data_IF_070114299281
#
_entry.id   IF_070114299281
#
_cell.length_a   1.000
_cell.length_b   1.000
_cell.length_c   1.000
_cell.angle_alpha   90.00
_cell.angle_beta   90.00
_cell.angle_gamma   90.00
#
_symmetry.space_group_name_H-M   'P 1'
#
loop_
_entity.id
_entity.type
_entity.pdbx_description
1 polymer ?
#
# COMPACT_ATOMS: atom_id res chain seq x y z
N UNK A 1 -52.69 5.53 -15.53
CA UNK A 1 -53.70 4.83 -15.37
C UNK A 1 -53.38 3.44 -14.65
N UNK A 2 -54.10 2.62 -12.97
CA UNK A 2 -53.14 1.83 -12.81
C UNK A 2 -54.01 0.54 -13.88
N UNK A 3 -53.74 -0.49 -14.39
CA UNK A 3 -54.42 -1.04 -14.74
C UNK A 3 -54.41 -2.64 -13.55
N UNK A 4 -55.37 -2.63 -13.29
CA UNK A 4 -56.00 -3.38 -12.21
C UNK A 4 -56.55 -4.66 -13.72
N UNK A 5 -55.85 -5.65 -13.02
CA UNK A 5 -55.94 -7.31 -13.23
C UNK A 5 -56.23 -7.98 -12.23
N UNK A 6 -57.52 -8.44 -12.08
CA UNK A 6 -58.53 -9.67 -11.84
C UNK A 6 -58.08 -11.20 -11.76
N UNK A 7 -57.45 -11.57 -10.75
CA UNK A 7 -57.25 -12.87 -10.93
C UNK A 7 -57.65 -13.74 -10.25
N UNK A 8 -58.67 -14.53 -10.76
CA UNK A 8 -59.48 -15.26 -10.01
C UNK A 8 -59.30 -17.00 -9.48
N UNK A 9 -57.93 -17.22 -10.00
CA UNK A 9 -57.23 -18.59 -9.29
C UNK A 9 -56.12 -18.36 -9.34
N UNK A 10 -55.39 -18.19 -8.28
CA UNK A 10 -53.74 -18.49 -7.89
C UNK A 10 -53.76 -20.20 -7.34
N UNK A 11 -53.30 -20.95 -8.49
CA UNK A 11 -53.53 -22.30 -8.20
C UNK A 11 -52.29 -22.05 -7.13
N UNK A 12 -52.46 -22.90 -5.70
CA UNK A 12 -51.20 -23.08 -4.50
C UNK A 12 -49.54 -22.51 -5.30
N UNK A 13 -49.32 -23.52 -6.49
CA UNK A 13 -47.90 -23.11 -6.65
C UNK A 13 -47.87 -21.71 -7.06
N UNK A 14 -48.57 -20.71 -7.55
CA UNK A 14 -48.46 -19.56 -8.41
C UNK A 14 -48.31 -18.50 -7.08
N UNK A 15 -49.26 -19.07 -6.13
CA UNK A 15 -49.43 -17.85 -4.63
C UNK A 15 -47.94 -18.38 -3.78
N UNK A 16 -46.97 -19.64 -3.64
CA UNK A 16 -46.07 -19.69 -3.21
C UNK A 16 -44.59 -18.84 -3.81
N UNK A 17 -45.08 -19.28 -5.59
CA UNK A 17 -44.23 -18.26 -6.34
C UNK A 17 -44.31 -17.12 -6.47
N UNK A 18 -45.40 -16.16 -6.32
CA UNK A 18 -45.65 -15.05 -6.31
C UNK A 18 -45.11 -14.08 -4.52
N UNK A 19 -45.40 -15.22 -3.38
CA UNK A 19 -44.84 -15.14 -2.36
C UNK A 19 -43.01 -14.99 -2.20
N UNK A 20 -42.70 -15.59 -3.21
CA UNK A 20 -41.07 -15.66 -3.32
C UNK A 20 -40.39 -14.51 -4.04
N UNK A 21 -41.42 -14.01 -5.04
CA UNK A 21 -40.58 -13.03 -5.59
C UNK A 21 -40.80 -11.86 -4.79
N UNK A 22 -42.20 -11.61 -4.29
CA UNK A 22 -42.30 -10.72 -3.17
C UNK A 22 -41.66 -10.19 -2.35
N UNK A 23 -41.11 -11.48 -1.45
CA UNK A 23 -40.08 -11.36 -0.68
C UNK A 23 -38.45 -11.26 -1.18
N UNK A 24 -38.11 -11.44 -2.11
CA UNK A 24 -36.86 -11.30 -2.96
C UNK A 24 -36.72 -9.78 -3.56
N UNK A 25 -38.34 -9.21 -4.51
CA UNK A 25 -38.05 -8.05 -4.37
C UNK A 25 -37.84 -7.24 -2.70
N UNK A 26 -38.25 -7.35 -1.74
CA UNK A 26 -38.43 -6.82 -0.52
C UNK A 26 -37.00 -6.57 -0.03
N UNK A 27 -35.97 -8.13 -0.08
CA UNK A 27 -35.02 -8.00 0.35
C UNK A 27 -34.05 -6.87 -0.78
N UNK A 28 -34.28 -6.90 -1.73
CA UNK A 28 -33.30 -6.36 -2.81
C UNK A 28 -33.49 -4.81 -2.53
N UNK A 29 -34.89 -3.91 -2.00
CA UNK A 29 -35.03 -3.15 -1.93
C UNK A 29 -34.47 -2.24 -0.41
N UNK A 30 -34.79 -3.44 1.11
CA UNK A 30 -34.02 -3.29 1.92
C UNK A 30 -32.29 -2.79 1.69
N UNK A 31 -31.95 -3.78 0.97
CA UNK A 31 -30.28 -3.70 0.55
C UNK A 31 -30.10 -2.80 -0.04
N UNK A 32 -30.43 -2.02 -1.18
CA UNK A 32 -30.44 -0.87 -1.53
C UNK A 32 -30.60 0.68 -0.38
N UNK A 33 -31.67 0.69 0.02
CA UNK A 33 -31.78 1.68 1.04
C UNK A 33 -30.47 1.58 2.26
N UNK A 34 -30.06 0.49 3.00
CA UNK A 34 -28.86 0.27 3.39
C UNK A 34 -27.87 0.38 2.99
N UNK A 35 -26.99 0.62 1.40
CA UNK A 35 -26.76 0.77 0.80
C UNK A 35 -26.01 2.08 0.45
N UNK A 36 -27.24 2.66 0.32
CA UNK A 36 -27.28 4.34 0.20
C UNK A 36 -26.61 4.91 1.31
N UNK A 37 -26.77 4.57 2.72
CA UNK A 37 -26.17 4.94 3.98
C UNK A 37 -24.53 4.30 3.87
N UNK A 38 -23.98 4.21 3.33
CA UNK A 38 -22.51 3.28 2.62
C UNK A 38 -21.67 3.98 1.59
N UNK A 39 -22.79 4.97 0.44
CA UNK A 39 -21.83 6.05 -0.64
C UNK A 39 -21.14 6.95 0.12
N UNK A 40 -21.83 7.65 0.78
CA UNK A 40 -20.72 8.58 1.83
C UNK A 40 -19.34 7.62 2.56
N UNK A 41 -19.16 6.81 2.59
CA UNK A 41 -18.12 5.84 3.31
C UNK A 41 -17.18 5.22 2.38
N UNK A 42 -17.16 5.12 1.29
CA UNK A 42 -16.58 5.15 0.02
C UNK A 42 -15.35 5.35 0.48
N UNK A 43 -14.23 4.63 0.69
CA UNK A 43 -12.93 5.16 0.30
C UNK A 43 -12.18 5.40 2.05
N UNK A 44 -13.03 5.06 3.18
CA UNK A 44 -13.14 4.93 4.36
C UNK A 44 -12.72 3.25 4.97
N UNK A 45 -12.67 3.19 6.06
CA UNK A 45 -11.98 1.88 6.64
C UNK A 45 -12.98 1.75 8.13
N UNK A 46 -13.60 0.59 7.80
CA UNK A 46 -14.54 0.35 8.85
C UNK A 46 -13.73 -1.07 9.63
N UNK A 47 -14.74 -1.16 10.87
CA UNK A 47 -14.73 -2.51 11.55
C UNK A 47 -15.53 -3.52 11.48
N UNK A 48 -15.37 -4.46 10.79
CA UNK A 48 -16.70 -5.62 10.66
C UNK A 48 -16.02 -6.83 11.48
N UNK A 49 -17.32 -7.48 11.44
CA UNK A 49 -17.07 -8.98 12.08
C UNK A 49 -17.07 -9.89 10.70
N UNK A 50 -16.33 -11.11 10.49
CA UNK A 50 -16.52 -11.95 9.50
C UNK A 50 -17.86 -12.89 9.96
N UNK A 51 -18.23 -13.00 9.11
CA UNK A 51 -19.58 -14.14 9.17
C UNK A 51 -19.78 -15.51 8.63
N UNK A 52 -18.58 -15.36 6.92
CA UNK A 52 -18.57 -16.47 6.32
C UNK A 52 -17.46 -16.70 5.37
N UNK A 53 -16.72 -17.35 5.83
CA UNK A 53 -15.03 -17.95 4.55
C UNK A 53 -15.64 -19.00 3.78
N UNK A 54 -15.67 -18.34 2.28
CA UNK A 54 -15.80 -18.99 1.23
C UNK A 54 -14.12 -19.29 0.57
N UNK A 55 -14.02 -19.91 -0.73
CA UNK A 55 -12.91 -20.09 -1.36
C UNK A 55 -12.38 -19.21 -2.14
N UNK A 56 -13.35 -18.52 -2.95
CA UNK A 56 -13.06 -17.37 -3.59
C UNK A 56 -13.79 -15.81 -2.68
N UNK A 57 -14.31 -15.91 -1.80
CA UNK A 57 -15.07 -14.52 -1.17
C UNK A 57 -15.31 -14.73 0.63
N UNK A 58 -14.78 -13.91 0.91
CA UNK A 58 -15.47 -13.27 2.58
C UNK A 58 -16.33 -12.60 2.83
N UNK A 59 -17.30 -12.90 3.22
CA UNK A 59 -18.34 -12.25 3.60
C UNK A 59 -18.27 -11.29 5.34
N UNK A 60 -18.26 -10.56 5.27
CA UNK A 60 -18.27 -9.48 6.46
C UNK A 60 -19.60 -8.67 6.86
N UNK A 61 -19.57 -8.34 7.79
CA UNK A 61 -20.61 -7.66 8.74
C UNK A 61 -20.30 -6.36 9.22
N UNK A 62 -21.16 -5.31 8.46
CA UNK A 62 -21.02 -3.95 9.03
C UNK A 62 -21.78 -2.99 9.99
N UNK A 63 -22.33 -3.65 10.51
CA UNK A 63 -23.34 -3.48 11.26
C UNK A 63 -24.63 -4.04 10.97
N UNK A 64 -25.30 -2.91 9.72
CA UNK A 64 -26.20 -3.02 9.38
C UNK A 64 -26.65 -3.73 7.30
N UNK A 65 -25.03 -3.57 7.27
CA UNK A 65 -24.34 -3.81 5.70
C UNK A 65 -23.44 -5.28 6.27
N UNK A 66 -23.56 -6.43 5.06
CA UNK A 66 -23.15 -6.94 4.29
C UNK A 66 -22.10 -6.52 3.05
N UNK A 67 -20.65 -6.85 3.45
CA UNK A 67 -19.58 -6.70 2.53
C UNK A 67 -19.22 -7.66 2.09
N UNK A 68 -18.74 -7.43 0.45
CA UNK A 68 -17.47 -8.68 0.07
C UNK A 68 -16.37 -8.46 -0.05
N UNK A 69 -15.73 -8.86 0.58
CA UNK A 69 -14.11 -9.02 0.39
C UNK A 69 -13.76 -10.31 -0.80
N UNK A 70 -13.51 -10.07 -2.34
CA UNK A 70 -13.16 -11.23 -3.25
C UNK A 70 -11.36 -11.42 -3.07
N UNK A 71 -11.24 -12.99 -3.41
CA UNK A 71 -9.99 -13.01 -3.37
C UNK A 71 -8.58 -12.08 -3.72
N UNK A 72 -9.23 -11.25 -4.87
CA UNK A 72 -8.13 -10.49 -5.24
C UNK A 72 -7.66 -8.79 -4.33
N UNK A 73 -8.87 -8.54 -3.24
CA UNK A 73 -9.08 -8.12 -2.70
C UNK A 73 -8.61 -8.40 -1.15
N UNK A 74 -8.28 -9.64 -1.20
CA UNK A 74 -7.52 -9.87 0.29
C UNK A 74 -5.95 -10.20 0.80
N UNK A 75 -5.26 -9.81 1.43
CA UNK A 75 -4.00 -9.81 1.65
C UNK A 75 -3.70 -11.78 1.78
N UNK A 76 -3.18 -12.02 0.82
CA UNK A 76 -2.88 -13.36 -0.15
C UNK A 76 -1.90 -14.18 1.58
N UNK A 77 -2.28 -15.39 1.99
CA UNK A 77 -1.56 -15.46 3.47
C UNK A 77 -2.31 -15.64 4.44
N UNK A 78 -3.21 -14.43 4.44
CA UNK A 78 -3.97 -13.59 5.67
C UNK A 78 -4.88 -14.87 5.91
N UNK A 79 -5.24 -15.45 7.74
CA UNK A 79 -5.91 -15.91 7.94
C UNK A 79 -7.55 -15.26 8.22
N UNK A 80 -7.92 -15.61 7.69
CA UNK A 80 -9.52 -15.26 7.84
C UNK A 80 -10.60 -16.49 8.84
N UNK A 81 -10.63 -16.20 10.19
CA UNK A 81 -11.90 -16.36 10.81
C UNK A 81 -13.04 -16.18 11.48
N UNK A 82 -14.31 -17.21 11.01
CA UNK A 82 -15.74 -16.57 11.25
C UNK A 82 -15.86 -16.42 12.78
N UNK A 83 -16.50 -15.32 12.66
CA UNK A 83 -16.69 -14.33 14.27
C UNK A 83 -15.17 -13.37 14.89
N UNK A 84 -13.92 -13.41 13.89
CA UNK A 84 -13.33 -12.49 13.89
C UNK A 84 -13.84 -11.30 13.67
N UNK A 85 -13.01 -10.17 14.39
CA UNK A 85 -13.14 -8.65 14.14
C UNK A 85 -11.82 -8.40 13.26
N UNK A 86 -12.34 -7.54 11.68
CA UNK A 86 -11.23 -7.10 10.95
C UNK A 86 -11.69 -5.72 10.43
N UNK A 87 -10.55 -4.84 10.33
CA UNK A 87 -10.94 -3.75 9.48
C UNK A 87 -10.29 -4.02 7.87
N UNK A 88 -11.64 -3.23 6.77
CA UNK A 88 -11.89 -3.41 6.31
C UNK A 88 -12.00 -2.36 5.33
N UNK A 89 -11.05 -1.53 4.11
CA UNK A 89 -11.61 -0.40 3.38
C UNK A 89 -12.76 -0.67 2.68
N UNK A 90 -13.62 -0.29 2.46
CA UNK A 90 -15.00 0.07 1.45
C UNK A 90 -14.25 1.14 0.16
N UNK A 91 -14.02 -0.03 -0.76
CA UNK A 91 -13.25 0.05 -2.22
C UNK A 91 -14.88 0.89 -3.02
N UNK A 92 -16.02 -0.08 -3.07
CA UNK A 92 -16.84 0.38 -4.15
C UNK A 92 -18.24 -0.06 -3.91
N UNK A 93 -19.04 -0.33 -4.14
CA UNK A 93 -20.58 -0.55 -3.84
C UNK A 93 -20.80 -1.07 -5.83
N UNK A 94 -21.06 -2.41 -5.73
CA UNK A 94 -20.81 -2.64 -7.00
C UNK A 94 -22.51 -3.12 -7.24
N UNK A 95 -22.91 -2.45 -8.36
CA UNK A 95 -24.39 -2.71 -8.51
C UNK A 95 -24.88 -3.46 -9.78
N UNK A 96 -24.02 -4.52 -10.05
CA UNK A 96 -24.62 -5.26 -11.71
C UNK A 96 -24.99 -6.46 -10.71
N UNK A 97 -25.75 -7.43 -11.53
CA UNK A 97 -26.08 -8.62 -11.29
C UNK A 97 -27.03 -9.06 -10.47
N UNK A 98 -26.80 -9.28 -9.14
CA UNK A 98 -27.41 -10.26 -8.25
C UNK A 98 -28.52 -8.77 -6.87
N UNK A 99 -28.09 -7.48 -7.68
CA UNK A 99 -28.46 -6.49 -6.66
C UNK A 99 -26.94 -5.95 -6.20
N UNK A 100 -27.39 -5.18 -5.44
CA UNK A 100 -25.90 -3.83 -5.52
C UNK A 100 -25.27 -4.83 -4.16
N UNK A 101 -23.66 -4.36 -3.99
CA UNK A 101 -23.30 -5.68 -3.17
C UNK A 101 -21.71 -4.43 -2.50
N UNK A 102 -21.41 -3.96 -1.44
CA UNK A 102 -20.50 -3.25 -0.61
C UNK A 102 -18.90 -4.41 -0.79
N UNK A 103 -18.40 -3.85 -1.79
CA UNK A 103 -16.97 -4.73 -1.85
C UNK A 103 -15.76 -4.34 -1.01
N UNK A 104 -15.34 -4.76 -0.30
CA UNK A 104 -14.45 -4.81 0.67
C UNK A 104 -12.99 -4.96 0.43
N UNK A 105 -11.60 -4.31 0.78
CA UNK A 105 -10.32 -4.54 0.45
C UNK A 105 -9.97 -4.67 2.05
N UNK A 106 -8.79 -5.31 1.90
CA UNK A 106 -7.81 -5.21 2.64
C UNK A 106 -6.38 -5.13 1.81
N UNK A 107 -6.47 -5.77 0.19
CA UNK A 107 -5.21 -5.37 -0.28
C UNK A 107 -4.70 -4.26 -1.01
N UNK A 108 -5.75 -3.46 -1.15
CA UNK A 108 -5.79 -2.31 -1.53
C UNK A 108 -4.69 -1.24 -0.66
N UNK A 109 -4.06 -0.51 -1.80
CA UNK A 109 -3.23 0.72 -1.09
C UNK A 109 -3.60 1.58 -0.52
N UNK A 110 -5.36 2.05 -0.84
CA UNK A 110 -5.69 3.37 0.14
C UNK A 110 -6.21 3.03 1.47
N UNK A 111 -6.17 1.43 1.64
CA UNK A 111 -5.96 0.88 2.75
C UNK A 111 -4.91 0.98 3.82
N UNK A 112 -3.46 0.80 3.65
CA UNK A 112 -2.62 1.64 4.74
C UNK A 112 -2.84 3.18 4.46
N UNK A 113 -3.24 3.74 2.88
CA UNK A 113 -3.21 5.30 3.56
C UNK A 113 -4.08 5.72 4.70
N UNK A 114 -5.29 4.73 4.66
CA UNK A 114 -5.88 5.53 5.75
C UNK A 114 -5.38 4.81 7.15
N UNK A 115 -4.59 3.71 7.59
CA UNK A 115 -3.76 3.40 8.47
C UNK A 115 -2.94 4.12 8.83
N UNK A 116 -2.06 4.49 8.23
CA UNK A 116 -1.45 5.68 8.58
C UNK A 116 -2.19 7.17 8.92
N UNK A 117 -2.63 7.72 8.61
CA UNK A 117 -3.71 8.73 8.89
C UNK A 117 -4.25 8.68 10.45
N UNK A 118 -4.50 7.52 10.58
CA UNK A 118 -4.92 7.15 12.44
C UNK A 118 -3.62 7.35 12.98
N UNK A 119 -2.45 6.65 12.66
CA UNK A 119 -1.69 6.54 13.52
C UNK A 119 -0.47 7.95 12.95
N UNK A 120 -0.31 8.97 12.58
CA UNK A 120 -0.05 10.00 11.82
C UNK A 120 -0.60 11.21 12.46
N UNK A 121 -0.88 11.34 13.25
CA UNK A 121 -2.06 12.95 13.20
C UNK A 121 -1.42 13.90 12.55
N UNK A 122 0.15 14.23 12.20
CA UNK A 122 0.15 15.30 11.62
C UNK A 122 -0.03 15.30 10.04
N UNK A 123 -0.85 13.90 9.48
CA UNK A 123 -1.08 14.31 8.40
C UNK A 123 -2.18 14.82 8.49
N UNK A 124 -3.13 14.95 9.48
CA UNK A 124 -4.42 15.06 9.50
C UNK A 124 -4.18 17.23 9.51
N UNK A 125 -3.28 17.78 9.72
CA UNK A 125 -2.95 18.92 10.21
C UNK A 125 -1.83 19.44 8.91
N UNK A 126 -1.87 18.41 8.05
CA UNK A 126 -1.56 18.52 7.20
C UNK A 126 0.16 19.32 6.89
N UNK A 127 0.99 18.53 8.55
CA UNK A 127 2.42 18.74 8.29
C UNK A 127 3.18 17.76 7.83
N UNK A 128 2.77 16.95 7.64
CA UNK A 128 3.69 15.53 6.64
C UNK A 128 2.34 15.27 5.65
N UNK A 129 2.74 14.68 4.41
CA UNK A 129 2.16 13.93 3.80
C UNK A 129 2.48 12.73 2.95
N UNK A 130 1.70 11.67 2.63
CA UNK A 130 2.24 10.39 1.84
C UNK A 130 1.68 10.72 0.17
N UNK A 131 2.88 10.90 -0.73
CA UNK A 131 2.92 11.49 -1.85
C UNK A 131 2.78 9.96 -2.94
N UNK A 132 3.31 9.16 -2.92
CA UNK A 132 2.45 7.81 -3.03
C UNK A 132 2.95 6.57 -2.79
N UNK A 133 2.11 5.69 -3.09
CA UNK A 133 2.60 4.37 -2.12
C UNK A 133 2.57 3.20 -3.27
N UNK A 134 3.27 2.25 -3.26
CA UNK A 134 3.57 1.03 -3.84
C UNK A 134 2.98 0.02 -3.09
N UNK A 135 2.71 -1.19 -3.68
CA UNK A 135 1.88 -2.29 -2.72
C UNK A 135 2.05 -3.16 -3.75
N UNK A 136 2.55 -4.46 -2.48
CA UNK A 136 2.03 -5.71 -3.16
C UNK A 136 2.31 -6.48 -2.06
N UNK A 137 0.29 -6.62 -2.00
CA UNK A 137 -0.17 -6.85 -0.57
C UNK A 137 0.47 -8.25 0.09
N UNK A 138 0.89 -8.17 1.61
CA UNK A 138 1.02 -9.63 2.39
C UNK A 138 2.58 -9.49 1.94
N UNK A 139 2.99 -8.45 0.80
CA UNK A 139 4.82 -9.25 0.62
C UNK A 139 5.92 -7.50 0.97
N UNK A 140 5.56 -6.41 0.47
CA UNK A 140 6.14 -5.52 0.50
C UNK A 140 5.49 -4.31 0.17
N UNK A 141 5.70 -3.28 0.76
CA UNK A 141 4.81 -1.78 0.33
C UNK A 141 5.80 -0.77 0.46
N UNK A 142 6.33 0.24 -0.45
CA UNK A 142 7.26 1.63 -0.40
C UNK A 142 6.05 2.52 -0.15
N UNK A 143 6.36 3.66 0.57
CA UNK A 143 5.47 4.80 0.68
C UNK A 143 6.39 5.54 0.92
N UNK A 144 5.81 6.77 0.10
CA UNK A 144 6.59 7.94 -0.30
C UNK A 144 6.26 9.21 0.57
N UNK A 145 6.84 9.86 1.31
CA UNK A 145 6.45 10.36 2.47
C UNK A 145 6.82 12.07 1.95
N UNK A 146 6.53 13.49 1.90
CA UNK A 146 7.04 14.63 2.09
C UNK A 146 6.34 15.22 3.37
N UNK A 147 7.28 16.44 3.87
CA UNK A 147 7.29 16.97 4.75
C UNK A 147 6.94 18.76 4.02
N UNK A 148 5.49 19.51 4.70
CA UNK A 148 4.96 20.55 4.11
C UNK A 148 5.42 21.85 5.10
N UNK A 149 5.82 21.52 6.08
CA UNK A 149 6.62 22.47 6.85
C UNK A 149 8.40 22.39 7.13
N UNK A 150 9.06 23.58 7.39
CA UNK A 150 10.26 23.21 7.18
C UNK A 150 10.44 22.88 8.59
N UNK A 151 11.53 22.06 8.78
CA UNK A 151 11.85 21.09 9.50
C UNK A 151 11.75 20.33 10.13
N UNK A 152 10.36 19.54 9.94
CA UNK A 152 9.73 18.75 10.36
C UNK A 152 10.13 17.30 9.08
N UNK A 153 10.87 16.18 9.81
CA UNK A 153 11.16 15.00 9.60
C UNK A 153 10.18 14.00 9.01
N UNK A 154 9.65 14.01 7.54
CA UNK A 154 8.23 13.32 7.44
C UNK A 154 9.14 11.56 7.44
N UNK A 155 9.81 11.52 7.61
CA UNK A 155 10.32 9.88 7.43
C UNK A 155 10.23 9.46 8.81
N UNK A 156 10.89 10.14 9.93
CA UNK A 156 10.91 9.86 11.56
C UNK A 156 9.22 10.36 12.08
N UNK A 157 8.46 10.99 11.25
CA UNK A 157 6.98 10.96 11.86
C UNK A 157 6.59 9.63 11.42
N UNK A 158 6.66 9.43 10.29
CA UNK A 158 5.83 7.76 10.06
C UNK A 158 6.55 7.13 10.79
N UNK A 159 7.68 6.55 10.84
CA UNK A 159 8.54 5.65 11.73
C UNK A 159 7.84 5.62 13.26
N UNK A 160 7.78 6.94 13.75
CA UNK A 160 7.41 6.83 15.56
C UNK A 160 8.96 6.87 15.81
N UNK A 161 8.45 7.15 17.73
CA UNK A 161 9.80 6.51 17.95
C UNK A 161 10.23 5.16 18.16
N UNK A 162 11.07 4.76 18.15
CA UNK A 162 11.80 3.15 17.84
C UNK A 162 10.52 2.25 16.72
N UNK A 163 10.15 2.85 15.63
CA UNK A 163 9.23 2.18 14.76
C UNK A 163 8.14 2.08 15.53
N UNK A 164 7.17 2.23 16.37
CA UNK A 164 6.12 2.02 17.06
C UNK A 164 4.99 2.30 15.95
N UNK A 165 4.86 3.61 15.40
CA UNK A 165 4.01 3.59 14.08
C UNK A 165 3.56 2.62 12.89
N UNK A 166 5.12 2.52 12.46
CA UNK A 166 5.05 1.61 11.36
C UNK A 166 4.75 0.36 11.51
N UNK A 167 5.23 -0.15 12.92
CA UNK A 167 4.51 -1.40 13.57
C UNK A 167 3.58 -1.61 13.93
N UNK A 168 2.38 -0.54 14.31
CA UNK A 168 1.06 -0.76 14.67
C UNK A 168 0.56 -0.84 12.90
N UNK A 169 0.86 -0.08 12.33
CA UNK A 169 0.02 0.04 10.83
C UNK A 169 0.32 -1.58 10.37
N UNK A 170 2.08 -2.31 10.01
CA UNK A 170 2.12 -3.70 10.06
C UNK A 170 1.47 -4.98 10.81
N UNK A 171 1.20 -4.16 11.98
CA UNK A 171 0.36 -5.45 12.76
C UNK A 171 -0.44 -5.69 12.05
N UNK A 172 -1.14 -4.83 11.89
CA UNK A 172 -2.98 -4.37 11.13
C UNK A 172 -2.42 -5.07 9.64
N UNK A 173 -1.74 -5.53 8.80
CA UNK A 173 -1.65 -5.62 7.53
C UNK A 173 -1.41 -7.52 7.93
N UNK A 174 -0.43 -7.56 8.37
CA UNK A 174 0.10 -8.72 8.56
C UNK A 174 1.30 -8.63 8.25
N UNK A 175 2.08 -9.63 9.51
CA UNK A 175 3.46 -9.44 9.93
C UNK A 175 4.48 -9.50 9.24
N UNK A 176 4.22 -10.16 7.57
CA UNK A 176 4.76 -10.97 6.73
C UNK A 176 4.60 -9.03 5.51
N UNK A 177 4.28 -8.70 5.53
CA UNK A 177 4.51 -7.47 4.63
C UNK A 177 5.17 -6.41 5.62
N UNK A 178 6.19 -5.92 4.55
CA UNK A 178 7.35 -4.63 4.95
C UNK A 178 7.13 -3.64 4.85
N UNK A 179 7.09 -2.90 5.07
CA UNK A 179 7.25 -1.29 4.98
C UNK A 179 8.21 -0.57 4.51
N UNK A 180 8.28 0.01 3.81
CA UNK A 180 9.43 1.01 3.22
C UNK A 180 9.16 2.02 3.56
N UNK A 181 9.44 3.37 4.61
CA UNK A 181 9.02 4.79 4.21
C UNK A 181 10.11 5.47 4.13
N UNK A 182 9.93 6.20 2.47
CA UNK A 182 10.94 6.97 2.09
C UNK A 182 10.82 8.65 1.79
N UNK A 183 11.68 9.07 1.78
CA UNK A 183 11.23 10.59 1.68
C UNK A 183 11.06 10.73 0.04
N UNK A 184 10.05 11.81 -0.28
CA UNK A 184 10.12 12.03 -1.25
C UNK A 184 10.59 13.69 -1.94
N UNK A 185 11.30 13.02 -3.16
CA UNK A 185 11.66 14.47 -3.44
C UNK A 185 11.29 14.57 -4.92
N UNK A 186 11.38 16.05 -5.08
CA UNK A 186 10.97 16.64 -6.57
C UNK A 186 11.96 16.20 -7.84
N UNK A 187 13.31 16.36 -7.18
CA UNK A 187 14.00 16.19 -8.60
C UNK A 187 14.22 14.02 -8.24
N UNK A 188 13.81 14.13 -10.14
CA UNK A 188 13.64 12.52 -9.98
C UNK A 188 14.75 11.41 -10.09
N UNK A 189 16.26 12.07 -10.22
CA UNK A 189 16.94 11.06 -10.06
C UNK A 189 17.15 11.19 -8.36
N UNK A 190 16.87 12.09 -7.51
CA UNK A 190 16.83 11.66 -5.85
C UNK A 190 16.03 10.75 -5.56
N UNK A 191 14.76 11.59 -6.17
CA UNK A 191 13.51 10.39 -5.65
C UNK A 191 13.30 8.69 -6.21
N UNK A 192 14.48 8.42 -7.26
CA UNK A 192 14.31 7.55 -8.19
C UNK A 192 15.39 6.80 -7.02
N UNK A 193 16.55 7.23 -6.79
CA UNK A 193 17.39 6.73 -5.65
C UNK A 193 17.31 6.35 -4.24
N UNK A 194 16.12 7.39 -3.44
CA UNK A 194 16.08 7.10 -2.76
C UNK A 194 14.81 5.53 -2.41
N UNK A 195 13.56 5.44 -3.95
CA UNK A 195 13.00 4.39 -4.11
C UNK A 195 13.73 3.16 -4.02
N UNK A 196 15.17 2.99 -4.53
CA UNK A 196 15.53 1.65 -4.61
C UNK A 196 15.80 1.30 -3.38
N UNK A 197 15.74 1.93 -2.26
CA UNK A 197 16.14 1.68 -0.81
C UNK A 197 15.67 0.19 -0.04
N UNK A 198 16.16 -0.77 -0.01
CA UNK A 198 17.45 -0.78 0.58
C UNK A 198 18.66 -0.58 -0.21
N UNK A 199 18.54 -0.72 -1.36
CA UNK A 199 19.86 -1.09 -2.23
C UNK A 199 20.71 0.26 -2.58
N UNK A 200 21.90 0.06 -2.18
CA UNK A 200 22.53 1.77 -2.35
C UNK A 200 22.99 1.68 -3.82
N UNK A 201 22.98 3.09 -4.61
CA UNK A 201 22.66 3.41 -5.60
C UNK A 201 24.07 4.13 -5.75
N UNK A 202 24.62 4.37 -7.21
CA UNK A 202 26.28 5.21 -7.17
C UNK A 202 25.65 6.52 -7.54
N UNK A 203 24.65 5.96 -8.84
CA UNK A 203 24.02 7.59 -10.01
C UNK A 203 22.74 6.69 -10.54
N UNK A 204 21.90 7.79 -10.64
CA UNK A 204 20.91 7.36 -11.90
C UNK A 204 21.10 8.35 -12.87
N UNK A 205 20.67 7.92 -14.12
CA UNK A 205 20.44 8.75 -15.53
C UNK A 205 18.85 8.48 -15.69
N UNK A 206 18.30 9.87 -15.44
CA UNK A 206 17.05 9.99 -16.08
C UNK A 206 16.69 10.77 -17.45
N UNK A 207 15.51 9.60 -18.04
CA UNK A 207 15.48 10.20 -19.13
C UNK A 207 14.12 10.52 -19.44
N UNK A 208 13.40 11.95 -19.01
CA UNK A 208 12.42 12.66 -18.49
C UNK A 208 11.54 12.53 -19.51
N UNK A 209 11.19 12.72 -21.08
CA UNK A 209 10.73 12.46 -21.98
C UNK A 209 10.28 11.07 -22.28
N UNK A 210 11.13 9.94 -22.33
CA UNK A 210 11.18 9.03 -22.17
C UNK A 210 9.92 8.29 -20.77
N UNK A 211 9.86 9.03 -19.66
CA UNK A 211 9.53 8.43 -18.33
C UNK A 211 10.49 6.92 -17.98
N UNK A 212 12.17 7.09 -18.55
CA UNK A 212 12.89 6.00 -18.26
C UNK A 212 13.75 6.34 -17.37
N UNK A 213 14.10 5.17 -16.83
CA UNK A 213 15.35 5.75 -15.74
C UNK A 213 16.77 4.86 -16.06
N UNK A 214 17.95 4.62 -16.09
CA UNK A 214 18.98 3.69 -15.41
C UNK A 214 19.46 3.91 -14.72
N UNK A 215 19.54 3.39 -13.31
CA UNK A 215 20.22 2.92 -12.14
C UNK A 215 21.42 2.55 -11.83
N UNK A 216 22.11 2.69 -11.64
CA UNK A 216 23.78 2.20 -11.50
C UNK A 216 24.11 2.02 -9.99
N UNK A 217 24.14 0.66 -9.87
CA UNK A 217 24.81 0.12 -8.63
C UNK A 217 25.99 -0.53 -8.46
N UNK A 218 26.63 -1.03 -7.49
CA UNK A 218 27.82 -2.05 -7.83
C UNK A 218 27.34 -3.76 -7.93
N UNK A 219 28.28 -4.47 -8.24
CA UNK A 219 27.57 -5.98 -8.51
C UNK A 219 27.22 -5.95 -7.50
N UNK A 220 27.96 -6.22 -6.10
CA UNK A 220 27.32 -6.41 -4.97
C UNK A 220 25.52 -6.05 -4.34
N UNK A 221 25.25 -4.98 -5.22
CA UNK A 221 24.00 -4.35 -4.45
C UNK A 221 23.03 -4.50 -6.06
N UNK A 222 23.48 -5.20 -7.09
CA UNK A 222 22.57 -5.78 -8.28
C UNK A 222 21.64 -6.94 -7.78
N UNK A 223 21.89 -7.44 -7.05
CA UNK A 223 21.01 -8.56 -6.24
C UNK A 223 19.85 -7.90 -5.38
N UNK A 224 20.15 -7.10 -4.61
CA UNK A 224 19.47 -6.37 -3.63
C UNK A 224 18.50 -5.16 -4.66
N UNK A 225 19.41 -4.65 -5.38
CA UNK A 225 18.29 -3.79 -6.58
C UNK A 225 17.23 -4.17 -7.19
N UNK A 226 17.19 -5.24 -7.70
CA UNK A 226 16.19 -6.35 -8.41
C UNK A 226 15.42 -6.45 -7.36
N UNK A 227 15.99 -7.37 -6.36
CA UNK A 227 14.98 -7.69 -5.33
C UNK A 227 14.44 -9.33 -5.96
N UNK A 228 13.96 -10.21 -5.04
CA UNK A 228 13.35 -11.10 -5.37
C UNK A 228 12.25 -11.19 -6.53
N UNK A 229 12.94 -12.29 -7.61
CA UNK A 229 11.82 -11.82 -8.73
C UNK A 229 11.40 -10.68 -9.26
N UNK A 230 12.55 -9.52 -8.71
CA UNK A 230 11.97 -8.11 -9.45
C UNK A 230 11.30 -7.24 -8.93
N UNK A 231 10.57 -7.69 -7.68
CA UNK A 231 9.98 -7.15 -6.48
C UNK A 231 10.16 -5.56 -6.57
N UNK A 232 11.86 -5.19 -5.63
CA UNK A 232 12.28 -3.68 -5.06
C UNK A 232 12.28 -3.24 -6.12
N UNK A 233 12.34 -3.52 -7.77
CA UNK A 233 12.55 -2.41 -8.66
C UNK A 233 11.24 -2.04 -9.50
N UNK A 234 10.28 -3.26 -9.46
CA UNK A 234 8.70 -3.10 -9.75
C UNK A 234 7.96 -2.44 -9.04
N UNK A 235 8.21 -2.35 -7.32
CA UNK A 235 7.75 -1.28 -6.45
C UNK A 235 8.36 0.15 -6.64
N UNK A 236 9.64 0.36 -6.78
CA UNK A 236 10.58 1.22 -6.94
C UNK A 236 10.39 2.27 -8.04
N UNK A 237 9.66 1.32 -9.55
CA UNK A 237 9.04 1.84 -10.57
C UNK A 237 7.65 2.09 -10.72
N UNK A 238 6.90 1.52 -9.62
CA UNK A 238 5.35 1.98 -9.66
C UNK A 238 5.65 3.34 -8.26
N UNK A 239 6.06 3.30 -7.52
CA UNK A 239 6.02 4.93 -6.88
C UNK A 239 6.94 5.85 -7.76
N UNK A 240 7.54 5.89 -8.66
CA UNK A 240 8.29 6.89 -8.66
C UNK A 240 7.51 7.25 -10.18
N UNK A 241 6.84 6.48 -10.79
CA UNK A 241 6.23 6.11 -12.11
C UNK A 241 7.04 5.95 -13.48
N UNK A 242 8.31 5.83 -13.19
CA UNK A 242 9.24 5.50 -14.25
C UNK A 242 9.46 4.31 -14.38
N UNK A 243 10.07 3.64 -15.60
CA UNK A 243 10.47 2.36 -15.86
C UNK A 243 11.89 2.34 -15.28
N UNK A 244 12.52 1.51 -14.53
CA UNK A 244 14.04 1.48 -13.80
C UNK A 244 14.52 0.39 -14.58
N UNK A 245 15.70 0.67 -15.31
CA UNK A 245 16.68 -0.30 -15.84
C UNK A 245 18.29 -0.51 -14.83
N UNK A 246 18.74 -1.45 -14.21
CA UNK A 246 19.49 -1.77 -13.38
C UNK A 246 20.91 -2.36 -14.49
N UNK A 247 21.61 -1.23 -13.87
CA UNK A 247 22.93 -1.66 -14.44
C UNK A 247 24.41 -1.61 -13.56
N UNK A 248 24.86 -2.90 -13.06
CA UNK A 248 25.95 -2.84 -12.71
C UNK A 248 27.31 -2.12 -13.04
N UNK A 249 27.69 -1.15 -12.23
CA UNK A 249 29.70 -0.65 -12.70
C UNK A 249 30.09 -1.07 -11.95
N UNK A 250 31.39 -1.70 -11.76
CA UNK A 250 32.08 -1.59 -11.25
C UNK A 250 32.72 -0.74 -10.29
N UNK A 251 32.75 -0.92 -9.11
CA UNK A 251 32.80 0.47 -8.35
C UNK A 251 34.30 0.52 -8.34
N UNK A 252 34.22 2.30 -8.54
CA UNK A 252 35.94 3.24 -9.02
C UNK A 252 36.64 2.34 -7.04
N UNK A 253 37.01 1.44 -7.45
CA UNK A 253 38.46 1.22 -5.98
C UNK A 253 38.58 2.26 -5.79
N UNK A 254 38.32 2.83 -4.17
CA UNK A 254 39.05 4.00 -3.90
C UNK A 254 40.37 3.37 -3.86
N UNK A 255 41.13 4.97 -4.77
CA UNK A 255 42.62 4.56 -5.15
C UNK A 255 42.96 4.80 -3.57
N UNK A 256 43.82 3.94 -3.16
CA UNK A 256 44.10 3.80 -1.70
C UNK A 256 45.44 4.19 -1.70
N UNK A 257 45.22 6.04 -1.09
CA UNK A 257 46.05 6.63 -1.05
C UNK A 257 47.21 6.00 -0.48
N UNK A 258 48.54 6.19 -0.72
CA UNK A 258 49.45 5.48 -0.31
C UNK A 258 49.71 5.85 0.62
N UNK A 259 49.50 4.87 1.76
CA UNK A 259 50.26 4.82 3.11
C UNK A 259 51.50 5.66 3.51
N UNK A 260 51.41 7.12 3.43
CA UNK A 260 52.86 7.59 3.82
C UNK A 260 53.44 6.63 4.80
N UNK A 261 54.41 5.83 4.75
CA UNK A 261 55.32 4.92 5.94
C UNK A 261 55.43 5.91 6.74
N UNK A 262 55.38 5.75 8.57
CA UNK A 262 55.08 6.68 9.11
C UNK A 262 56.80 7.05 9.69
N UNK A 263 57.84 6.34 9.32
CA UNK A 263 59.19 6.45 9.73
C UNK A 263 59.67 7.34 8.53
N UNK A 264 58.88 8.10 6.90
CA UNK A 264 59.46 8.83 6.67
C UNK A 264 59.09 10.15 6.95
N UNK A 265 57.27 10.16 7.26
CA UNK A 265 57.51 11.27 8.09
C UNK A 265 57.91 11.98 9.79
N UNK A 266 58.70 11.11 10.19
CA UNK A 266 58.89 11.58 11.99
C UNK A 266 60.63 11.82 11.32
N UNK A 267 61.12 11.34 10.15
CA UNK A 267 62.90 11.59 9.76
C UNK A 267 62.63 12.88 9.36
N UNK A 268 61.85 13.26 8.19
CA UNK A 268 61.57 14.58 7.92
C UNK A 268 61.13 15.63 9.15
N UNK A 269 60.38 15.49 10.12
CA UNK A 269 60.19 16.88 11.44
C UNK A 269 61.51 16.46 11.83
N UNK A 270 62.21 15.29 12.47
CA UNK A 270 63.28 15.21 12.94
C UNK A 270 64.79 16.16 12.33
N UNK A 271 64.88 16.26 10.95
CA UNK A 271 65.65 17.09 10.12
C UNK A 271 65.00 18.87 9.82
N UNK A 272 63.71 18.64 9.72
CA UNK A 272 63.04 20.47 10.58
C UNK A 272 63.41 21.26 11.48
N UNK A 273 64.23 20.33 12.71
CA UNK A 273 64.55 20.48 13.99
C UNK A 273 65.74 21.08 14.22
N UNK A 274 67.00 20.13 12.92
CA UNK A 274 67.82 20.50 13.86
C UNK A 274 68.55 21.60 12.85
N UNK A 275 67.72 22.26 12.21
CA UNK A 275 68.20 23.40 11.09
C UNK A 275 68.18 24.64 12.22
#
# INVERSE_FOLDING_TARGET
>A
TVETHNVTTFGRVAAQTAKQVILQRLREAEREVVLAEFEDKIGTVVTGTIQRVEPRVVRIELGKAVGIMPQSEQIPGEYYGVGRRVKVYIKDIEREGRGPQLILSRGNEEFVRFLFSQEVPEMETGAVEIKAIAREAGRRTKLAVASALPGVDPVGTFVGGHGTRVQAVMNEIGEQEKIDIIPFEEDAAGFIANAMSPAEVLSVTVNEDEKRATVYVSEDQQSVAIGRAGQNVRLASRLTGYELDIEAKAAAKPEAKPRKNIEDSLMSAVEEVAE
#
